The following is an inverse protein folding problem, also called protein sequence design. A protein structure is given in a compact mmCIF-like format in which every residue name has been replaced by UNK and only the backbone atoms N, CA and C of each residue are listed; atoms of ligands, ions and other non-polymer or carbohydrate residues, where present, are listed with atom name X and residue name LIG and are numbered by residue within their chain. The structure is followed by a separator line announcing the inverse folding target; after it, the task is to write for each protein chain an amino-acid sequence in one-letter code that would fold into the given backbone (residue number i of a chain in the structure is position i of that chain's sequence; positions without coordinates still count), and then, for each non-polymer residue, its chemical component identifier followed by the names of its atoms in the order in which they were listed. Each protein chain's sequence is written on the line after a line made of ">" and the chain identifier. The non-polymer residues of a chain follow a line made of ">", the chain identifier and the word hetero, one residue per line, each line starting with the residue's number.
data_IF_816155468184
#
_entry.id   IF_816155468184
#
_cell.length_a   1.000
_cell.length_b   1.000
_cell.length_c   1.000
_cell.angle_alpha   90.00
_cell.angle_beta   90.00
_cell.angle_gamma   90.00
#
_symmetry.space_group_name_H-M   'P 1'
#
loop_
_entity.id
_entity.type
_entity.pdbx_description
1 polymer ?
#
# COMPACT_ATOMS: atom_id res chain seq x y z
N UNK A 1 29.36 5.26 -4.93
CA UNK A 1 28.30 4.23 -4.63
C UNK A 1 28.14 3.62 -3.46
N UNK A 2 27.36 3.25 -2.97
CA UNK A 2 27.61 2.43 -1.57
C UNK A 2 27.01 1.36 -2.26
N UNK A 3 28.31 0.06 -1.94
CA UNK A 3 28.19 -0.73 -2.17
C UNK A 3 27.45 -1.99 -1.57
N UNK A 4 27.00 -3.61 -2.19
CA UNK A 4 26.59 -4.35 -1.23
C UNK A 4 27.20 -4.90 -0.05
N UNK A 5 28.54 -4.41 -0.38
CA UNK A 5 29.55 -4.94 0.25
C UNK A 5 30.13 -4.26 1.59
N UNK A 6 29.83 -2.64 1.22
CA UNK A 6 30.04 -1.72 2.05
C UNK A 6 28.90 -1.69 3.21
N UNK A 7 27.99 -1.99 2.65
CA UNK A 7 26.47 -1.89 3.50
C UNK A 7 26.79 -3.55 4.41
N UNK A 8 27.28 -4.79 3.96
CA UNK A 8 27.33 -5.49 5.16
C UNK A 8 28.38 -5.55 5.82
N UNK A 9 29.55 -4.98 5.36
CA UNK A 9 30.75 -4.47 6.16
C UNK A 9 30.05 -3.74 7.41
N UNK A 10 29.23 -2.90 7.02
CA UNK A 10 28.68 -1.95 8.40
C UNK A 10 27.92 -2.49 8.97
N UNK A 11 26.75 -3.14 8.28
CA UNK A 11 25.42 -4.51 9.67
C UNK A 11 26.43 -4.83 10.35
N UNK A 12 27.18 -5.71 9.75
CA UNK A 12 28.34 -6.89 10.91
C UNK A 12 28.93 -5.73 12.06
N UNK A 13 29.65 -4.96 11.15
CA UNK A 13 30.75 -3.79 12.52
C UNK A 13 29.31 -3.36 13.20
N UNK A 14 28.36 -2.86 12.96
CA UNK A 14 27.28 -2.26 13.82
C UNK A 14 26.75 -3.52 14.59
N UNK A 15 26.38 -4.39 14.21
CA UNK A 15 25.88 -6.05 15.06
C UNK A 15 26.82 -6.38 15.92
N UNK A 16 27.92 -6.84 15.71
CA UNK A 16 29.20 -6.97 16.48
C UNK A 16 29.60 -5.86 17.71
N UNK A 17 29.23 -4.46 17.15
CA UNK A 17 30.44 -3.41 18.60
C UNK A 17 28.64 -3.66 19.42
N UNK A 18 27.72 -4.01 19.21
CA UNK A 18 26.67 -3.68 20.32
C UNK A 18 26.01 -5.32 20.23
N UNK A 19 26.84 -6.35 20.50
CA UNK A 19 26.79 -7.76 21.13
C UNK A 19 25.33 -8.22 20.45
N UNK A 20 25.20 -8.06 18.92
CA UNK A 20 24.12 -8.92 18.34
C UNK A 20 24.55 -9.88 17.92
N UNK A 21 24.20 -11.43 17.71
CA UNK A 21 24.66 -12.77 17.46
C UNK A 21 25.44 -12.21 16.19
N UNK A 22 26.26 -12.58 15.60
CA UNK A 22 26.71 -12.95 14.78
C UNK A 22 26.05 -14.21 13.62
N UNK A 23 25.03 -13.28 13.36
CA UNK A 23 23.97 -14.08 12.42
C UNK A 23 24.38 -13.73 10.75
N UNK A 24 24.78 -15.20 10.02
CA UNK A 24 25.25 -14.98 8.33
C UNK A 24 23.45 -14.58 8.23
N UNK A 25 24.12 -13.42 7.15
CA UNK A 25 22.78 -12.43 5.74
C UNK A 25 23.10 -12.53 4.57
N UNK A 26 21.96 -12.60 3.67
CA UNK A 26 22.72 -12.04 2.70
C UNK A 26 22.06 -10.39 1.94
N UNK A 27 22.51 -9.61 1.55
CA UNK A 27 22.09 -8.61 0.57
C UNK A 27 22.14 -8.93 -0.65
N UNK A 28 20.82 -8.81 -1.39
CA UNK A 28 20.95 -8.62 -2.76
C UNK A 28 21.24 -7.82 -3.73
N UNK A 29 21.08 -6.60 -3.08
CA UNK A 29 20.81 -5.31 -4.06
C UNK A 29 20.75 -3.93 -2.89
N UNK A 30 21.69 -3.03 -3.07
CA UNK A 30 21.33 -1.29 -2.40
C UNK A 30 21.36 -0.61 -3.63
N UNK A 31 20.25 0.11 -3.46
CA UNK A 31 19.78 1.35 -4.01
C UNK A 31 19.71 2.49 -3.63
N UNK A 32 20.29 3.72 -4.13
CA UNK A 32 20.11 4.69 -3.76
C UNK A 32 19.21 5.96 -4.42
N UNK A 33 18.21 6.60 -3.46
CA UNK A 33 17.51 7.31 -4.16
C UNK A 33 17.57 8.89 -3.57
N UNK A 34 18.25 9.35 -4.55
CA UNK A 34 19.25 11.12 -4.04
C UNK A 34 17.81 12.25 -3.94
N UNK A 35 16.94 12.04 -4.22
CA UNK A 35 15.78 12.99 -4.32
C UNK A 35 15.31 13.16 -2.65
N UNK A 36 14.93 11.79 -2.29
CA UNK A 36 14.21 11.35 -0.89
C UNK A 36 15.56 11.56 -0.11
N UNK A 37 17.07 11.44 -0.25
CA UNK A 37 18.08 10.73 0.82
C UNK A 37 17.85 10.06 1.38
N UNK A 38 17.67 8.48 0.35
CA UNK A 38 16.55 7.35 0.93
C UNK A 38 17.84 6.28 0.15
N UNK A 39 18.19 5.71 1.51
CA UNK A 39 19.06 3.81 0.67
C UNK A 39 17.71 2.86 1.01
N UNK A 40 17.97 2.05 0.14
CA UNK A 40 17.03 1.34 0.11
C UNK A 40 18.08 -0.53 -0.19
N UNK A 41 17.85 -0.96 0.70
CA UNK A 41 18.79 -2.47 1.01
C UNK A 41 17.68 -3.56 0.46
N UNK A 42 17.71 -4.35 -0.18
CA UNK A 42 17.15 -5.71 -0.62
C UNK A 42 18.00 -6.80 -0.08
N UNK A 43 17.60 -7.45 0.93
CA UNK A 43 18.07 -8.79 1.48
C UNK A 43 16.98 -10.01 0.74
N UNK A 44 18.02 -10.84 0.57
CA UNK A 44 17.76 -11.82 -0.09
C UNK A 44 16.10 -12.45 0.28
N UNK A 45 15.79 -12.87 1.60
CA UNK A 45 14.68 -12.74 2.32
C UNK A 45 14.11 -12.40 3.51
N UNK A 46 13.25 -12.86 4.05
CA UNK A 46 12.75 -12.20 5.37
C UNK A 46 13.54 -12.01 6.69
N UNK A 47 14.32 -13.66 6.84
CA UNK A 47 15.35 -13.55 8.27
C UNK A 47 16.48 -12.38 8.00
N UNK A 48 17.31 -12.64 6.46
CA UNK A 48 18.32 -11.69 6.23
C UNK A 48 17.80 -10.39 6.68
N UNK A 49 15.89 -9.61 5.64
CA UNK A 49 15.85 -8.45 6.58
C UNK A 49 15.85 -8.44 7.75
N UNK A 50 15.18 -9.09 8.75
CA UNK A 50 15.35 -8.90 10.31
C UNK A 50 16.62 -8.56 10.57
N UNK A 51 17.26 -9.31 10.27
CA UNK A 51 19.23 -9.21 10.75
C UNK A 51 19.67 -8.04 10.47
N UNK A 52 19.38 -7.81 9.42
CA UNK A 52 19.84 -6.43 8.59
C UNK A 52 18.89 -5.06 9.35
N UNK A 53 17.85 -5.52 9.70
CA UNK A 53 16.76 -4.48 10.36
C UNK A 53 17.61 -4.50 12.17
N UNK A 54 17.94 -5.88 12.76
CA UNK A 54 17.64 -6.03 14.43
C UNK A 54 16.84 -4.94 15.28
N UNK A 55 15.90 -5.58 15.60
CA UNK A 55 15.13 -4.65 16.18
C UNK A 55 14.67 -3.04 15.74
N UNK A 56 14.98 -2.64 14.48
CA UNK A 56 15.23 -1.03 14.22
C UNK A 56 16.50 -0.93 15.22
N UNK A 57 17.26 -1.10 15.42
CA UNK A 57 18.98 -0.44 16.56
C UNK A 57 19.47 -0.66 14.93
N UNK A 58 20.11 -1.86 14.31
CA UNK A 58 20.93 -2.02 13.34
C UNK A 58 20.75 -0.62 12.27
N UNK A 59 18.86 -0.34 11.49
CA UNK A 59 19.24 0.30 10.39
C UNK A 59 19.50 1.46 11.51
N UNK A 60 19.03 2.29 12.61
CA UNK A 60 19.32 3.58 13.02
C UNK A 60 20.85 3.96 12.66
N UNK A 61 21.52 3.45 13.60
CA UNK A 61 22.43 3.16 13.54
C UNK A 61 23.59 3.40 12.34
N UNK A 62 23.28 2.40 11.12
CA UNK A 62 23.77 2.41 9.64
C UNK A 62 22.90 3.80 9.06
N UNK A 63 21.92 4.41 9.46
CA UNK A 63 21.32 5.76 8.90
C UNK A 63 22.29 6.83 9.37
N UNK A 64 22.49 6.90 11.08
CA UNK A 64 23.47 7.45 11.29
C UNK A 64 25.09 7.83 10.83
N UNK A 65 25.48 6.71 10.74
CA UNK A 65 26.45 6.62 10.28
C UNK A 65 26.84 6.71 8.56
N UNK A 66 26.10 6.60 7.29
CA UNK A 66 25.75 6.75 6.39
C UNK A 66 25.26 8.25 5.71
N UNK A 67 25.12 8.80 7.14
CA UNK A 67 24.72 10.50 7.27
C UNK A 67 23.09 10.48 6.12
N UNK A 68 22.57 9.63 6.05
CA UNK A 68 21.31 9.49 4.99
C UNK A 68 19.75 9.62 6.01
N UNK A 69 19.02 10.69 5.24
CA UNK A 69 17.44 10.28 6.23
C UNK A 69 17.01 9.52 6.29
N UNK A 70 16.97 8.65 5.64
CA UNK A 70 16.21 7.32 5.83
C UNK A 70 16.93 6.21 5.19
N UNK A 71 16.85 4.65 6.00
CA UNK A 71 17.17 3.59 5.60
C UNK A 71 16.03 2.78 5.44
N UNK A 72 15.61 1.99 4.43
CA UNK A 72 14.39 0.87 4.38
C UNK A 72 15.14 -0.47 3.71
N UNK A 73 14.20 -1.45 4.28
CA UNK A 73 14.92 -2.79 4.42
C UNK A 73 13.94 -3.44 3.59
N UNK A 74 14.04 -4.58 2.29
CA UNK A 74 13.14 -5.12 1.87
C UNK A 74 13.60 -6.81 1.59
N UNK A 75 12.89 -7.21 1.70
CA UNK A 75 12.95 -8.83 1.40
C UNK A 75 12.94 -9.06 -0.12
N UNK A 76 13.83 -9.57 -1.09
CA UNK A 76 13.82 -9.87 -2.49
C UNK A 76 12.69 -10.83 -2.56
N UNK A 77 11.84 -11.64 -1.73
CA UNK A 77 10.91 -12.63 -1.96
C UNK A 77 9.36 -11.88 -2.12
N UNK A 78 9.39 -10.66 -1.12
CA UNK A 78 8.14 -9.82 -1.08
C UNK A 78 8.13 -9.09 -2.16
N UNK A 79 9.37 -8.58 -2.75
CA UNK A 79 9.56 -7.59 -3.91
C UNK A 79 9.49 -8.70 -5.57
N UNK A 80 9.74 -9.92 -5.37
CA UNK A 80 8.99 -10.17 -5.99
C UNK A 80 7.43 -11.08 -6.49
N UNK A 81 6.81 -10.98 -4.83
CA UNK A 81 5.27 -11.54 -4.78
C UNK A 81 4.90 -10.09 -5.63
N UNK A 82 5.55 -8.91 -5.49
CA UNK A 82 4.58 -8.02 -5.51
C UNK A 82 4.83 -7.65 -7.12
N UNK A 83 5.82 -8.00 -7.84
CA UNK A 83 6.01 -8.29 -9.42
C UNK A 83 5.50 -9.04 -10.48
N UNK A 84 4.94 -10.21 -9.50
CA UNK A 84 3.73 -11.20 -9.76
C UNK A 84 2.83 -10.64 -9.97
N UNK A 85 2.38 -9.98 -8.95
CA UNK A 85 0.85 -9.56 -9.23
C UNK A 85 1.08 -8.77 -10.01
N UNK A 86 1.75 -7.80 -10.33
CA UNK A 86 1.86 -6.43 -11.37
C UNK A 86 1.60 -6.72 -12.13
N UNK A 87 2.61 -7.83 -12.90
CA UNK A 87 2.33 -8.25 -14.23
C UNK A 87 1.01 -9.26 -14.41
N UNK A 88 0.74 -9.75 -13.62
CA UNK A 88 -0.74 -10.46 -13.77
C UNK A 88 -1.49 -8.86 -14.18
N UNK A 89 -1.21 -7.87 -13.40
CA UNK A 89 -2.29 -6.56 -13.63
C UNK A 89 -2.00 -6.05 -14.54
N UNK A 90 -1.08 -6.04 -15.39
CA UNK A 90 -1.00 -5.71 -16.53
C UNK A 90 -1.84 -6.34 -17.87
N UNK A 91 -1.63 -7.77 -17.62
CA UNK A 91 -3.02 -8.23 -18.66
C UNK A 91 -3.97 -7.65 -18.34
N UNK A 92 -4.77 -7.12 -16.93
CA UNK A 92 -5.87 -7.43 -17.00
C UNK A 92 -6.49 -6.44 -16.97
N UNK A 93 -5.80 -4.99 -17.59
CA UNK A 93 -5.85 -3.33 -17.51
C UNK A 93 -5.69 -2.95 -19.10
N UNK A 94 -4.84 -4.22 -19.94
CA UNK A 94 -4.16 -3.63 -21.57
C UNK A 94 -5.53 -4.35 -21.82
N UNK A 95 -5.82 -3.00 -23.41
CA UNK A 95 -7.04 -2.81 -23.99
C UNK A 95 -7.97 -2.84 -23.34
N UNK A 96 -7.92 -2.25 -21.95
CA UNK A 96 -9.33 -1.30 -21.47
C UNK A 96 -9.49 -0.59 -21.04
N UNK A 97 -10.62 -0.03 -20.23
CA UNK A 97 -10.81 1.69 -20.36
C UNK A 97 -9.63 1.72 -19.38
N UNK A 98 -8.84 1.20 -18.48
CA UNK A 98 -7.92 1.28 -16.94
C UNK A 98 -6.46 1.29 -18.17
N UNK A 99 -6.42 1.55 -19.04
CA UNK A 99 -4.49 1.14 -19.82
C UNK A 99 -4.03 2.90 -19.47
N UNK A 100 -4.60 3.60 -18.90
CA UNK A 100 -3.58 4.82 -18.14
C UNK A 100 -2.83 4.63 -17.07
N UNK A 101 -3.34 3.37 -16.53
CA UNK A 101 -2.89 2.45 -15.02
C UNK A 101 -1.78 1.90 -15.40
N UNK A 102 -0.84 1.46 -16.57
CA UNK A 102 -0.06 0.83 -17.53
C UNK A 102 1.37 1.65 -17.14
N UNK A 103 1.46 2.84 -16.91
CA UNK A 103 2.51 3.56 -16.56
C UNK A 103 3.22 3.56 -14.82
N UNK A 104 2.10 3.48 -14.21
CA UNK A 104 2.01 3.03 -12.88
C UNK A 104 2.64 1.85 -12.56
N UNK A 105 2.04 0.75 -12.89
CA UNK A 105 2.17 -0.27 -12.51
C UNK A 105 3.57 -0.87 -13.41
N UNK A 106 4.23 -0.12 -14.16
CA UNK A 106 5.55 -0.13 -14.68
C UNK A 106 6.33 0.69 -13.83
N UNK A 107 6.12 1.28 -13.29
CA UNK A 107 7.05 2.48 -12.26
C UNK A 107 7.23 1.46 -11.30
N UNK A 108 5.91 0.95 -10.83
CA UNK A 108 6.30 -0.03 -9.66
C UNK A 108 6.47 -1.41 -9.56
N UNK A 109 6.88 -1.75 -10.87
CA UNK A 109 7.75 -2.99 -11.28
C UNK A 109 9.09 -3.26 -10.65
N UNK A 110 10.02 -1.98 -11.23
CA UNK A 110 10.79 -1.02 -10.86
C UNK A 110 11.22 -0.74 -9.25
N UNK A 111 9.69 -0.57 -8.13
CA UNK A 111 10.47 -0.43 -6.59
C UNK A 111 11.37 -1.29 -5.92
N UNK A 112 12.04 -0.65 -5.35
CA UNK A 112 12.04 0.45 -4.77
C UNK A 112 12.91 1.74 -5.67
N UNK A 113 12.81 2.85 -5.68
CA UNK A 113 12.40 3.82 -5.08
C UNK A 113 10.66 3.93 -6.02
N UNK A 114 9.81 3.97 -5.62
CA UNK A 114 8.62 4.58 -5.93
C UNK A 114 8.82 6.27 -6.90
N UNK A 115 8.85 5.86 -8.08
CA UNK A 115 8.99 6.88 -9.10
C UNK A 115 7.37 6.98 -10.30
N UNK A 116 6.37 7.62 -9.35
CA UNK A 116 5.34 7.48 -10.21
C UNK A 116 5.10 8.28 -11.49
N UNK A 117 5.04 7.89 -12.65
CA UNK A 117 4.83 9.43 -13.69
C UNK A 117 3.52 10.55 -13.57
N UNK A 118 3.89 11.34 -14.07
CA UNK A 118 2.37 12.12 -14.25
C UNK A 118 1.39 10.98 -15.57
N UNK A 119 0.32 10.95 -14.83
CA UNK A 119 -0.73 9.89 -15.15
C UNK A 119 -2.11 10.86 -15.32
N UNK A 120 -2.96 10.97 -16.61
CA UNK A 120 -4.38 11.09 -16.40
C UNK A 120 -5.50 10.42 -17.17
N UNK A 121 -6.28 10.36 -16.36
CA UNK A 121 -7.16 9.11 -16.23
C UNK A 121 -9.25 9.82 -16.68
N UNK A 122 -9.53 9.78 -17.67
CA UNK A 122 -10.90 10.64 -17.99
C UNK A 122 -11.97 9.50 -17.75
N UNK A 123 -11.82 8.58 -16.88
CA UNK A 123 -13.01 7.65 -16.56
C UNK A 123 -13.84 8.36 -15.66
N UNK A 124 -14.85 8.76 -15.80
CA UNK A 124 -16.26 9.08 -14.38
C UNK A 124 -16.27 8.08 -13.26
N UNK A 125 -15.73 8.18 -12.14
CA UNK A 125 -15.19 7.34 -11.40
C UNK A 125 -16.18 7.90 -9.45
N UNK A 126 -16.51 6.94 -9.36
CA UNK A 126 -17.27 6.77 -8.24
C UNK A 126 -16.22 6.27 -7.25
N UNK A 127 -15.77 7.23 -6.07
CA UNK A 127 -15.05 6.64 -5.25
C UNK A 127 -15.52 6.42 -3.45
N UNK A 128 -15.94 5.12 -3.08
CA UNK A 128 -16.75 4.91 -1.90
C UNK A 128 -15.46 4.72 -0.53
N UNK A 129 -15.29 5.82 0.18
CA UNK A 129 -14.92 6.00 1.36
C UNK A 129 -14.76 4.60 1.99
N UNK A 130 -14.26 3.85 1.88
CA UNK A 130 -14.08 2.87 3.07
C UNK A 130 -13.03 2.86 3.70
N UNK A 131 -12.08 1.61 4.55
CA UNK A 131 -11.11 2.29 5.37
C UNK A 131 -9.70 2.91 5.06
N UNK A 132 -9.33 2.55 3.82
CA UNK A 132 -8.27 3.55 3.13
C UNK A 132 -8.91 4.66 2.22
N UNK A 133 -10.19 5.50 2.84
CA UNK A 133 -10.57 6.61 2.14
C UNK A 133 -9.61 7.58 1.40
N UNK A 134 -8.49 7.88 2.90
CA UNK A 134 -7.68 9.15 2.33
C UNK A 134 -6.30 8.93 1.12
N UNK A 135 -6.49 7.37 0.77
CA UNK A 135 -5.65 6.93 0.40
C UNK A 135 -6.63 6.79 -1.34
N UNK A 136 -7.47 6.49 -0.98
CA UNK A 136 -8.79 6.29 -1.79
C UNK A 136 -8.81 7.96 -2.91
N UNK A 137 -8.70 8.47 -2.34
CA UNK A 137 -9.22 10.23 -2.82
C UNK A 137 -7.85 10.61 -3.01
N UNK A 138 -6.45 10.23 -2.94
CA UNK A 138 -5.29 10.44 -2.92
C UNK A 138 -4.63 9.73 -4.27
N UNK A 139 -5.44 8.64 -4.21
CA UNK A 139 -5.19 7.99 -5.46
C UNK A 139 -5.70 8.64 -6.65
N UNK A 140 -6.95 8.81 -6.70
CA UNK A 140 -7.48 9.69 -8.09
C UNK A 140 -7.54 10.56 -8.26
N UNK A 141 -7.14 11.57 -7.01
CA UNK A 141 -6.32 12.90 -7.22
C UNK A 141 -5.00 13.10 -7.42
N UNK A 142 -4.24 11.56 -7.59
CA UNK A 142 -2.45 11.53 -8.70
C UNK A 142 -2.70 10.85 -10.16
N UNK A 143 -4.12 10.51 -10.26
CA UNK A 143 -4.41 10.10 -11.52
C UNK A 143 -5.31 11.34 -12.32
N UNK A 144 -5.51 12.35 -11.56
CA UNK A 144 -6.37 13.19 -12.60
C UNK A 144 -7.34 13.13 -12.79
N UNK A 145 -8.19 11.92 -12.15
CA UNK A 145 -9.61 11.01 -12.65
C UNK A 145 -10.74 12.23 -12.27
N UNK A 146 -11.73 12.17 -13.12
CA UNK A 146 -12.77 13.57 -12.59
C UNK A 146 -14.05 11.98 -11.42
N UNK A 147 -13.94 12.36 -10.35
CA UNK A 147 -14.62 11.71 -9.38
C UNK A 147 -15.76 12.23 -8.34
N UNK A 148 -16.30 11.93 -8.40
CA UNK A 148 -17.98 11.90 -7.30
C UNK A 148 -17.40 10.63 -5.97
N UNK A 149 -16.77 11.73 -4.70
CA UNK A 149 -16.29 10.94 -3.33
C UNK A 149 -18.19 10.30 -2.61
N UNK A 150 -18.41 9.43 -2.45
CA UNK A 150 -19.81 8.76 -1.37
C UNK A 150 -19.10 8.07 -0.25
N UNK A 151 -19.29 8.18 0.49
CA UNK A 151 -19.46 7.24 1.96
C UNK A 151 -20.41 6.81 3.02
N UNK A 152 -20.26 6.17 3.92
CA UNK A 152 -21.54 5.55 5.14
C UNK A 152 -21.46 7.09 5.52
N UNK A 153 -23.02 7.77 5.90
CA UNK A 153 -22.29 8.90 6.57
C UNK A 153 -22.38 8.60 7.96
N UNK A 154 -21.59 9.45 8.33
CA UNK A 154 -20.61 9.77 9.76
C UNK A 154 -19.55 9.42 10.40
N UNK A 155 -19.49 7.93 8.84
CA UNK A 155 -18.25 6.99 9.17
C UNK A 155 -17.14 8.19 9.30
N UNK A 156 -16.62 8.86 8.27
CA UNK A 156 -15.37 10.21 7.66
C UNK A 156 -15.31 11.86 8.53
N UNK A 157 -16.04 12.18 9.75
CA UNK A 157 -16.81 13.66 9.54
C UNK A 157 -15.88 14.45 9.50
N UNK A 158 -14.46 14.72 9.42
CA UNK A 158 -13.35 15.38 9.08
C UNK A 158 -13.25 15.30 7.36
N UNK A 159 -13.85 14.35 6.43
CA UNK A 159 -13.98 14.64 5.30
C UNK A 159 -14.89 14.99 3.85
N UNK A 160 -14.59 15.13 3.08
CA UNK A 160 -15.86 16.34 1.99
C UNK A 160 -16.07 14.96 1.23
N UNK A 161 -17.86 14.19 1.82
CA UNK A 161 -18.42 13.25 0.48
C UNK A 161 -19.58 13.54 0.30
N UNK A 162 -20.14 12.83 -0.57
CA UNK A 162 -21.82 12.67 -0.29
C UNK A 162 -22.45 11.32 0.90
N UNK A 163 -23.19 12.05 1.56
CA UNK A 163 -23.58 10.45 2.61
C UNK A 163 -24.84 9.58 2.22
N UNK A 164 -24.10 8.29 1.84
CA UNK A 164 -25.10 7.32 1.56
C UNK A 164 -25.51 6.82 2.89
N UNK A 165 -26.70 5.95 3.06
CA UNK A 165 -27.05 5.02 4.19
C UNK A 165 -26.36 3.56 3.77
N UNK A 166 -26.12 2.88 4.73
CA UNK A 166 -25.15 1.84 5.01
C UNK A 166 -24.86 1.35 6.59
N UNK A 167 -24.25 0.13 6.35
CA UNK A 167 -24.15 -1.20 7.34
C UNK A 167 -22.39 -0.33 7.98
N UNK A 168 -22.47 -0.29 9.10
CA UNK A 168 -20.89 0.04 9.29
C UNK A 168 -19.55 -1.16 8.99
N UNK A 169 -20.10 -2.46 8.68
CA UNK A 169 -19.25 -3.38 8.20
C UNK A 169 -18.92 -3.17 6.65
N UNK A 170 -20.10 -2.12 6.08
CA UNK A 170 -19.35 -1.34 4.14
C UNK A 170 -18.21 -0.64 4.46
N UNK A 171 -17.70 -0.19 5.57
CA UNK A 171 -16.08 0.34 5.53
C UNK A 171 -15.31 -0.26 5.41
N UNK A 172 -15.31 -1.80 5.61
CA UNK A 172 -14.41 -2.88 5.67
C UNK A 172 -14.44 -3.71 4.53
N UNK A 173 -15.43 -3.88 4.24
CA UNK A 173 -16.09 -5.12 3.24
C UNK A 173 -17.21 -4.13 2.18
N UNK A 174 -16.66 -3.32 1.12
CA UNK A 174 -17.72 -2.58 0.65
C UNK A 174 -18.55 -3.22 -0.55
N UNK A 175 -20.26 -3.24 -0.60
CA UNK A 175 -21.16 -4.44 -0.90
C UNK A 175 -20.62 -3.81 -2.65
N UNK A 176 -20.45 -4.76 -3.05
CA UNK A 176 -19.97 -4.80 -4.85
C UNK A 176 -21.36 -4.53 -5.74
N UNK A 177 -22.70 -5.19 -5.33
CA UNK A 177 -23.94 -4.72 -5.92
C UNK A 177 -24.68 -3.25 -5.80
N UNK A 178 -24.23 -2.78 -4.44
CA UNK A 178 -24.54 -1.78 -3.92
C UNK A 178 -23.95 -0.47 -4.58
N UNK A 179 -22.84 -0.81 -4.77
CA UNK A 179 -21.95 0.61 -5.23
C UNK A 179 -21.79 0.23 -6.80
N UNK A 180 -22.06 -0.92 -7.65
CA UNK A 180 -22.49 -1.28 -9.17
C UNK A 180 -23.38 -0.54 -9.27
N UNK A 181 -24.87 -0.58 -8.77
CA UNK A 181 -26.00 0.29 -8.81
C UNK A 181 -25.83 1.59 -8.71
N UNK A 182 -25.02 1.81 -7.77
CA UNK A 182 -25.01 3.53 -7.70
C UNK A 182 -23.64 4.44 -8.93
N UNK A 183 -23.00 3.10 -9.00
CA UNK A 183 -22.21 3.61 -10.34
C UNK A 183 -22.77 3.92 -11.48
N UNK A 184 -24.02 3.18 -11.87
CA UNK A 184 -25.40 2.86 -12.99
C UNK A 184 -25.80 4.48 -12.74
N UNK A 185 -26.20 4.69 -11.75
CA UNK A 185 -27.21 5.69 -11.23
C UNK A 185 -26.28 7.32 -11.70
N UNK A 186 -25.12 6.57 -11.22
CA UNK A 186 -24.41 8.21 -11.47
C UNK A 186 -23.51 8.23 -12.75
N UNK A 187 -23.67 7.18 -13.73
CA UNK A 187 -23.12 7.13 -14.98
C UNK A 187 -21.23 7.54 -15.01
N UNK A 188 -21.21 6.34 -13.62
CA UNK A 188 -19.45 6.35 -13.32
C UNK A 188 -19.03 4.91 -14.25
N UNK A 189 -18.21 4.90 -14.81
CA UNK A 189 -17.43 3.66 -15.22
C UNK A 189 -16.23 3.12 -14.47
N UNK A 190 -15.95 3.87 -13.32
CA UNK A 190 -14.98 3.22 -12.76
C UNK A 190 -15.37 3.35 -11.14
N UNK A 191 -15.13 2.22 -10.13
CA UNK A 191 -15.02 2.25 -8.50
C UNK A 191 -13.81 2.24 -7.68
N UNK A 192 -13.79 3.18 -7.29
CA UNK A 192 -12.77 2.67 -6.43
C UNK A 192 -13.00 2.72 -4.76
N UNK A 193 -12.56 1.59 -4.56
CA UNK A 193 -12.41 1.34 -2.62
C UNK A 193 -11.59 0.29 -2.15
N UNK A 194 -11.82 -0.28 -1.37
CA UNK A 194 -11.27 -1.42 -0.58
C UNK A 194 -11.56 -2.67 -0.84
N UNK A 195 -12.28 -2.79 -2.12
CA UNK A 195 -12.95 -4.49 -2.45
C UNK A 195 -11.84 -5.64 -2.28
N UNK A 196 -12.03 -6.36 -1.43
CA UNK A 196 -12.03 -7.96 -1.48
C UNK A 196 -11.13 -8.31 -2.26
N UNK A 197 -10.79 -7.81 -3.66
CA UNK A 197 -10.06 -8.12 -4.68
C UNK A 197 -9.62 -7.14 -6.15
N UNK A 198 -8.42 -7.81 -6.68
CA UNK A 198 -7.79 -6.45 -7.27
C UNK A 198 -8.70 -5.53 -8.16
N UNK A 199 -9.24 -6.38 -9.01
CA UNK A 199 -10.10 -5.80 -10.77
C UNK A 199 -11.16 -7.07 -10.87
N UNK A 200 -12.44 -6.30 -10.81
CA UNK A 200 -13.45 -6.98 -11.63
C UNK A 200 -14.20 -5.92 -12.83
N UNK A 201 -14.43 -6.49 -14.14
CA UNK A 201 -15.68 -5.76 -14.88
C UNK A 201 -17.17 -6.43 -14.92
N UNK A 202 -17.94 -5.27 -14.91
CA UNK A 202 -19.07 -6.05 -14.39
C UNK A 202 -20.19 -4.68 -14.89
N UNK A 203 -20.73 -5.22 -15.93
CA UNK A 203 -21.74 -4.54 -16.87
C UNK A 203 -21.04 -3.07 -17.43
N UNK A 204 -19.87 -3.26 -18.15
CA UNK A 204 -19.38 -2.21 -18.14
C UNK A 204 -17.82 -1.50 -17.46
N UNK A 205 -18.54 -1.50 -16.23
CA UNK A 205 -18.28 -0.74 -14.82
C UNK A 205 -16.66 -1.42 -14.18
N UNK A 206 -16.03 -0.87 -14.12
CA UNK A 206 -14.61 -1.23 -13.99
C UNK A 206 -14.75 -1.38 -11.89
N UNK A 207 -14.40 -2.27 -10.87
CA UNK A 207 -14.25 -2.43 -9.48
C UNK A 207 -12.97 -2.50 -9.53
N UNK A 208 -12.39 -1.72 -8.68
CA UNK A 208 -10.95 -1.55 -8.53
C UNK A 208 -10.52 -1.54 -7.56
N UNK A 209 -9.63 -2.66 -6.87
CA UNK A 209 -9.14 -1.79 -5.52
C UNK A 209 -7.11 -1.29 -5.56
N UNK A 210 -7.27 -0.46 -6.19
CA UNK A 210 -5.81 0.16 -6.12
C UNK A 210 -4.78 -0.64 -5.74
N UNK A 211 -5.03 -0.35 -4.54
CA UNK A 211 -3.96 -1.08 -3.32
C UNK A 211 -3.92 -2.93 -3.46
N UNK A 212 -4.71 -3.35 -3.94
CA UNK A 212 -4.61 -4.45 -3.84
C UNK A 212 -3.71 -4.68 -5.17
N UNK A 213 -4.46 -4.25 -6.23
CA UNK A 213 -3.84 -4.13 -7.66
C UNK A 213 -2.36 -3.93 -7.99
N UNK A 214 -2.23 -2.35 -7.27
CA UNK A 214 -0.57 -2.45 -7.39
C UNK A 214 0.12 -3.18 -6.24
N UNK A 215 -0.49 -4.31 -5.42
CA UNK A 215 0.22 -4.83 -4.26
C UNK A 215 0.86 -3.69 -3.17
N UNK A 216 0.51 -2.72 -2.51
CA UNK A 216 1.01 -1.46 -1.55
C UNK A 216 0.42 -1.94 -0.61
N UNK A 217 1.31 -1.83 0.42
CA UNK A 217 0.56 -2.20 1.91
C UNK A 217 -0.03 -1.09 2.51
N UNK A 218 -0.57 -1.13 3.80
CA UNK A 218 -1.33 -0.15 4.40
C UNK A 218 0.02 1.22 4.82
N UNK A 219 0.80 0.24 5.19
CA UNK A 219 2.04 1.20 6.03
C UNK A 219 2.17 2.18 4.96
N UNK A 220 2.71 1.65 3.57
CA UNK A 220 3.26 2.20 2.41
C UNK A 220 1.84 3.53 2.03
N UNK A 221 0.64 3.42 1.96
CA UNK A 221 -0.56 3.83 1.63
C UNK A 221 -0.71 4.89 2.87
N UNK A 222 -0.43 5.20 3.82
CA UNK A 222 -0.41 6.03 5.24
C UNK A 222 0.78 6.50 4.76
N UNK A 223 1.95 6.90 4.53
CA UNK A 223 3.20 7.50 4.04
C UNK A 223 2.66 8.39 2.85
N UNK A 224 2.28 7.75 1.80
CA UNK A 224 2.02 7.94 0.26
C UNK A 224 0.35 8.91 0.19
N UNK A 225 -0.15 8.96 1.04
CA UNK A 225 -1.61 9.81 0.91
C UNK A 225 -2.10 10.15 2.60
N UNK A 226 -1.67 9.73 3.08
CA UNK A 226 -2.22 9.28 4.78
C UNK A 226 -2.87 8.85 5.53
N UNK A 227 -3.77 8.74 6.43
CA UNK A 227 -4.80 8.05 7.05
C UNK A 227 -5.30 8.49 7.50
N UNK A 228 -7.09 9.06 7.01
CA UNK A 228 -8.19 8.77 7.99
C UNK A 228 -9.03 7.52 8.94
N UNK A 229 -9.03 7.98 9.58
CA UNK A 229 -9.77 6.80 10.57
C UNK A 229 -10.92 6.88 10.49
N UNK A 230 -12.04 5.76 10.12
CA UNK A 230 -13.49 5.98 10.50
C UNK A 230 -13.72 5.89 11.41
N UNK A 231 -14.76 6.55 12.23
CA UNK A 231 -15.47 6.72 13.41
C UNK A 231 -16.55 6.01 13.88
N UNK A 232 -16.86 5.27 11.97
CA UNK A 232 -17.90 4.52 12.25
C UNK A 232 -17.91 3.10 11.47
N UNK A 233 -17.99 2.08 11.83
CA UNK A 233 -17.36 0.53 11.74
C UNK A 233 -17.72 -0.67 12.63
N UNK A 234 -17.32 -1.83 12.29
CA UNK A 234 -18.10 -3.27 12.72
C UNK A 234 -16.50 -3.19 13.59
N UNK A 235 -16.26 -3.74 14.84
CA UNK A 235 -15.21 -3.71 15.57
C UNK A 235 -14.70 -5.39 15.40
N UNK A 236 -15.41 -6.34 14.89
CA UNK A 236 -15.71 -7.57 15.24
C UNK A 236 -15.11 -7.59 12.99
N UNK A 237 -15.65 -7.31 11.91
CA UNK A 237 -15.67 -7.48 10.89
C UNK A 237 -14.15 -6.28 10.85
N UNK A 238 -13.27 -5.54 11.38
CA UNK A 238 -12.21 -4.84 11.44
C UNK A 238 -11.34 -6.17 11.68
N UNK A 239 -11.42 -7.23 12.37
CA UNK A 239 -10.26 -8.31 12.91
C UNK A 239 -10.34 -8.98 12.17
N UNK A 240 -11.21 -9.11 10.93
CA UNK A 240 -11.29 -9.59 9.68
C UNK A 240 -10.56 -9.72 8.78
N UNK A 241 -11.06 -7.99 8.44
CA UNK A 241 -10.41 -7.38 7.67
C UNK A 241 -8.68 -7.06 8.07
N UNK A 242 -8.47 -6.94 8.82
CA UNK A 242 -6.70 -7.00 9.23
C UNK A 242 -6.33 -8.16 8.88
N UNK A 243 -6.86 -9.26 9.49
CA UNK A 243 -6.14 -10.83 9.13
C UNK A 243 -5.94 -11.11 7.75
N UNK A 244 -6.98 -10.45 7.18
CA UNK A 244 -7.11 -11.09 5.57
C UNK A 244 -5.74 -9.79 4.69
N UNK A 245 -6.08 -8.57 5.27
CA UNK A 245 -4.62 -7.84 4.73
C UNK A 245 -2.93 -8.37 5.50
N UNK A 246 -3.30 -9.00 6.44
CA UNK A 246 -1.94 -9.65 6.85
C UNK A 246 -1.57 -10.50 5.89
N UNK A 247 -2.69 -11.85 5.91
CA UNK A 247 -2.52 -13.04 5.54
C UNK A 247 -1.97 -12.68 3.23
N UNK A 248 -3.11 -11.92 3.14
CA UNK A 248 -2.22 -11.24 1.16
C UNK A 248 -1.09 -10.36 1.52
N UNK A 249 0.22 -10.37 2.35
CA UNK A 249 0.87 -9.57 2.74
C UNK A 249 1.03 -7.85 2.59
N UNK A 250 -0.15 -7.34 2.79
CA UNK A 250 -0.65 -5.88 2.75
C UNK A 250 -0.67 -4.89 3.79
N UNK A 251 -0.30 -5.99 4.62
CA UNK A 251 0.10 -5.52 6.48
C UNK A 251 0.71 -6.17 7.47
N UNK A 252 2.02 -5.86 7.92
CA UNK A 252 2.74 -6.32 8.72
C UNK A 252 2.00 -6.35 9.65
N UNK A 253 1.87 -7.75 10.42
CA UNK A 253 1.09 -8.61 11.45
C UNK A 253 1.12 -7.37 13.04
N UNK A 254 2.15 -7.44 13.42
CA UNK A 254 2.51 -6.21 14.30
C UNK A 254 1.66 -5.02 14.20
N UNK A 255 1.38 -4.44 13.41
CA UNK A 255 1.19 -2.93 12.77
C UNK A 255 -0.61 -3.32 12.74
N UNK A 256 -0.74 -4.32 12.15
CA UNK A 256 -2.36 -5.37 11.94
C UNK A 256 -2.95 -5.12 13.74
N UNK A 257 -2.20 -5.82 14.18
CA UNK A 257 -2.20 -5.57 16.12
C UNK A 257 -2.72 -4.46 16.92
N UNK A 258 -1.20 -3.75 16.41
CA UNK A 258 -1.73 -2.39 16.96
C UNK A 258 -2.95 -1.42 16.63
N UNK A 259 -2.97 -1.36 15.42
CA UNK A 259 -4.40 -0.83 14.59
C UNK A 259 -6.10 -1.44 15.41
N UNK A 260 -6.19 -3.09 15.38
CA UNK A 260 -6.87 -3.57 16.28
C UNK A 260 -6.83 -3.28 17.24
N UNK A 261 -5.78 -3.14 18.62
CA UNK A 261 -6.03 -2.52 19.55
C UNK A 261 -6.74 -0.83 20.29
N UNK A 262 -5.70 -0.40 18.91
CA UNK A 262 -6.00 1.02 18.48
C UNK A 262 -7.64 1.58 18.73
N UNK A 263 -8.34 0.71 17.78
CA UNK A 263 -9.32 0.65 16.87
C UNK A 263 -10.36 0.11 17.69
N UNK A 264 -9.61 -0.99 18.95
CA UNK A 264 -11.24 -1.72 19.55
C UNK A 264 -11.46 -0.96 21.10
N UNK A 265 -10.35 -0.47 21.64
CA UNK A 265 -10.70 0.29 22.69
C UNK A 265 -11.55 1.57 22.49
N UNK A 266 -11.96 2.38 21.37
CA UNK A 266 -12.54 3.36 21.95
C UNK A 266 -13.98 2.89 20.64
#
# INVERSE_FOLDING_TARGET
>A
MIGVEEITKLVRGIRLENGFPDSPFRIDEVRYDPEGDKLFIIAHDRTDKSVVIGNSFVIGKLKERLGVRQVTVYSNLDLEIKRRKLRKNVELVKGTALEFLLPIIEAELNFPPRKWPEVEGDLKTLVFLSFNAKALLGFAERLNLPYEAVGIRYAFPKMKYEPIEGEPIEVLFPDEEKLLNLAKERNAKLVLTDFPFDLKFKDGIALLNPFRSLHMGFFELKYLFGFEKPVVYDKKALVDFVIDLTYEGLMESTDGANLIWRMWRR
#
